data_IF_830049121544
#
_entry.id   IF_830049121544
#
_cell.length_a   1.000
_cell.length_b   1.000
_cell.length_c   1.000
_cell.angle_alpha   90.00
_cell.angle_beta   90.00
_cell.angle_gamma   90.00
#
_symmetry.space_group_name_H-M   'P 1'
#
loop_
_entity.id
_entity.type
_entity.pdbx_description
1 polymer ?
#
# COMPACT_ATOMS: atom_id res chain seq x y z
N UNK A 1 -0.92 -2.91 52.57
CA UNK A 1 -1.22 -1.89 51.71
C UNK A 1 -0.73 -1.79 50.13
N UNK A 2 -1.30 -1.88 49.40
CA UNK A 2 -0.95 -2.44 47.95
C UNK A 2 0.03 -1.25 47.12
N UNK A 3 0.84 -1.75 46.64
CA UNK A 3 2.04 -0.74 46.36
C UNK A 3 2.03 -0.31 44.63
N UNK A 4 2.39 0.84 44.73
CA UNK A 4 1.85 1.69 43.59
C UNK A 4 2.32 0.99 42.21
N UNK A 5 2.95 -0.25 42.03
CA UNK A 5 3.36 -0.53 40.74
C UNK A 5 2.15 -1.46 40.04
N UNK A 6 1.31 -1.58 40.33
CA UNK A 6 0.21 -2.46 40.24
C UNK A 6 -0.63 -1.63 39.48
N UNK A 7 -0.76 0.03 40.06
CA UNK A 7 -2.15 0.30 38.66
C UNK A 7 -1.12 0.81 37.39
N UNK A 8 0.01 0.73 37.36
CA UNK A 8 0.58 0.68 36.22
C UNK A 8 0.36 -0.22 34.55
N UNK A 9 0.48 -1.53 35.51
CA UNK A 9 0.26 -2.91 34.37
C UNK A 9 -0.68 -3.07 34.07
N UNK A 10 -2.25 -2.14 34.46
CA UNK A 10 -3.92 -2.46 34.20
C UNK A 10 -3.44 -1.56 32.82
N UNK A 11 -2.79 -0.13 33.02
CA UNK A 11 -2.96 0.52 32.12
C UNK A 11 -2.60 0.53 31.09
N UNK A 12 -1.33 0.22 31.03
CA UNK A 12 -0.63 -0.34 29.45
C UNK A 12 -1.43 -1.13 28.43
N UNK A 13 -1.72 -2.24 28.84
CA UNK A 13 -2.81 -2.87 28.09
C UNK A 13 -4.03 -2.35 27.07
N UNK A 14 -4.68 -1.11 27.80
CA UNK A 14 -5.55 -0.46 27.52
C UNK A 14 -5.01 0.79 26.41
N UNK A 15 -3.58 1.27 26.69
CA UNK A 15 -3.25 2.27 25.84
C UNK A 15 -2.53 1.72 24.73
N UNK A 16 -1.85 0.25 24.55
CA UNK A 16 -1.87 -0.47 23.30
C UNK A 16 -3.18 -0.26 22.62
N UNK A 17 -3.75 -1.12 22.85
CA UNK A 17 -5.30 -1.12 21.96
C UNK A 17 -5.27 -0.44 21.76
N UNK A 18 -5.74 1.10 22.51
CA UNK A 18 -6.40 2.36 21.60
C UNK A 18 -5.55 2.84 20.85
N UNK A 19 -4.16 2.69 21.34
CA UNK A 19 -3.19 3.34 20.24
C UNK A 19 -3.20 2.28 18.60
N UNK A 20 -3.14 0.77 18.91
CA UNK A 20 -3.73 0.79 17.45
C UNK A 20 -4.74 0.80 16.67
N UNK A 21 -6.15 0.65 17.69
CA UNK A 21 -7.39 0.82 16.96
C UNK A 21 -7.12 2.38 16.35
N UNK A 22 -6.63 3.18 16.92
CA UNK A 22 -6.69 4.31 16.36
C UNK A 22 -5.52 4.88 15.21
N UNK A 23 -4.55 4.51 15.29
CA UNK A 23 -3.78 3.97 13.84
C UNK A 23 -4.41 2.97 12.44
N UNK A 24 -5.09 2.24 13.19
CA UNK A 24 -5.56 1.39 12.03
C UNK A 24 -7.18 2.34 11.53
N UNK A 25 -7.76 3.15 12.37
CA UNK A 25 -8.83 3.85 12.14
C UNK A 25 -8.35 4.87 11.36
N UNK A 26 -6.96 5.59 11.51
CA UNK A 26 -6.55 6.62 10.96
C UNK A 26 -6.13 6.31 9.22
N UNK A 27 -5.41 5.12 9.27
CA UNK A 27 -5.36 4.67 8.02
C UNK A 27 -6.57 4.51 7.20
N UNK A 28 -7.22 3.91 7.61
CA UNK A 28 -9.00 4.04 7.20
C UNK A 28 -9.54 5.14 6.54
N UNK A 29 -9.80 5.94 6.95
CA UNK A 29 -9.73 7.53 7.09
C UNK A 29 -9.25 7.95 6.21
N UNK A 30 -8.02 8.09 6.27
CA UNK A 30 -6.98 8.78 5.23
C UNK A 30 -7.02 8.18 3.38
N UNK A 31 -7.18 6.98 3.48
CA UNK A 31 -7.53 5.91 2.70
C UNK A 31 -9.09 6.77 1.77
N UNK A 32 -10.13 6.67 2.47
CA UNK A 32 -11.21 7.22 2.16
C UNK A 32 -11.47 8.24 1.44
N UNK A 33 -10.63 9.59 2.64
CA UNK A 33 -10.21 10.74 1.24
C UNK A 33 -9.63 10.48 0.75
N UNK A 34 -8.41 9.64 0.05
CA UNK A 34 -7.84 9.75 -1.36
C UNK A 34 -8.91 8.94 -2.05
N UNK A 35 -9.40 8.00 -1.97
CA UNK A 35 -10.48 7.12 -2.72
C UNK A 35 -11.64 8.28 -2.74
N UNK A 36 -11.71 9.28 -2.14
CA UNK A 36 -12.77 10.60 -2.81
C UNK A 36 -12.37 11.40 -3.33
N UNK A 37 -11.18 12.05 -3.33
CA UNK A 37 -10.45 12.66 -4.08
C UNK A 37 -9.75 12.45 -5.58
N UNK A 38 -9.29 10.56 -5.79
CA UNK A 38 -9.95 10.10 -7.09
C UNK A 38 -10.74 10.00 -7.62
N UNK A 39 -11.78 9.74 -7.27
CA UNK A 39 -13.38 9.76 -7.86
C UNK A 39 -13.53 11.28 -8.26
N UNK A 40 -13.30 12.03 -7.67
CA UNK A 40 -13.53 13.65 -7.80
C UNK A 40 -12.88 14.29 -9.06
N UNK A 41 -11.51 13.93 -8.75
CA UNK A 41 -10.65 14.51 -9.91
C UNK A 41 -10.73 14.12 -11.28
N UNK A 42 -11.48 12.41 -11.31
CA UNK A 42 -12.03 11.77 -12.68
C UNK A 42 -13.05 12.10 -13.36
N UNK A 43 -14.16 12.55 -12.01
CA UNK A 43 -15.88 13.68 -12.76
C UNK A 43 -15.04 14.31 -13.10
N UNK A 44 -14.25 15.28 -12.63
CA UNK A 44 -13.91 16.59 -12.83
C UNK A 44 -13.21 16.67 -14.24
N UNK A 45 -12.45 15.96 -14.31
CA UNK A 45 -11.77 15.71 -15.66
C UNK A 45 -12.98 15.13 -16.70
N UNK A 46 -13.58 14.44 -16.23
CA UNK A 46 -14.64 13.87 -17.55
C UNK A 46 -15.30 15.03 -17.81
N UNK A 47 -15.59 15.98 -17.36
CA UNK A 47 -17.06 16.39 -17.11
C UNK A 47 -15.90 17.98 -17.90
N UNK A 48 -14.81 18.05 -17.94
CA UNK A 48 -13.58 19.33 -18.80
C UNK A 48 -13.47 18.80 -19.82
N UNK A 49 -13.16 17.35 -20.49
CA UNK A 49 -13.32 16.32 -21.73
C UNK A 49 -14.51 16.63 -22.33
N UNK A 50 -15.70 16.87 -22.01
CA UNK A 50 -16.86 16.73 -22.54
C UNK A 50 -17.48 18.17 -22.79
N UNK A 51 -17.15 19.23 -22.21
CA UNK A 51 -17.16 20.44 -22.07
C UNK A 51 -16.15 21.52 -22.79
N UNK A 52 -15.35 21.03 -23.27
CA UNK A 52 -14.16 21.84 -23.77
C UNK A 52 -13.36 21.46 -25.26
N UNK A 53 -13.51 19.91 -25.56
CA UNK A 53 -13.06 18.82 -26.32
C UNK A 53 -14.07 18.39 -27.21
N UNK A 54 -14.07 18.48 -28.75
CA UNK A 54 -14.66 17.46 -28.79
C UNK A 54 -15.00 16.05 -28.89
N UNK A 55 -13.99 15.11 -28.74
CA UNK A 55 -13.44 14.04 -28.43
C UNK A 55 -12.17 13.92 -27.02
N UNK A 56 -12.37 12.75 -26.85
CA UNK A 56 -11.35 12.25 -25.82
C UNK A 56 -9.85 11.42 -26.27
N UNK A 57 -9.22 12.21 -25.98
CA UNK A 57 -8.19 11.97 -26.93
C UNK A 57 -7.16 10.55 -26.09
N UNK A 58 -6.34 9.74 -26.56
CA UNK A 58 -5.73 8.73 -26.20
C UNK A 58 -5.16 9.22 -24.61
N UNK A 59 -4.57 10.40 -24.19
CA UNK A 59 -3.69 10.42 -23.22
C UNK A 59 -5.10 11.23 -21.96
N UNK A 60 -5.87 11.89 -22.37
CA UNK A 60 -7.39 11.89 -21.45
C UNK A 60 -7.99 10.44 -21.39
N UNK A 61 -8.12 9.26 -21.85
CA UNK A 61 -8.42 7.54 -21.63
C UNK A 61 -7.03 7.73 -20.95
N UNK A 62 -6.13 7.67 -20.77
CA UNK A 62 -4.77 6.66 -20.12
C UNK A 62 -4.97 7.46 -18.88
N UNK A 63 -5.04 8.95 -18.76
CA UNK A 63 -5.73 9.48 -17.45
C UNK A 63 -6.70 9.11 -16.59
N UNK A 64 -8.04 8.68 -17.21
CA UNK A 64 -8.98 7.99 -16.21
C UNK A 64 -8.67 6.99 -16.41
N UNK A 65 -7.72 5.94 -16.88
CA UNK A 65 -7.47 4.54 -16.78
C UNK A 65 -6.75 4.63 -14.98
N UNK A 66 -5.65 5.54 -15.16
CA UNK A 66 -4.42 5.76 -14.01
C UNK A 66 -5.77 5.94 -12.99
N UNK A 67 -6.53 6.95 -13.12
CA UNK A 67 -7.74 7.20 -12.10
C UNK A 67 -8.32 5.58 -11.43
N UNK A 68 -8.99 5.02 -12.74
CA UNK A 68 -9.51 3.88 -12.11
C UNK A 68 -8.70 3.02 -11.64
N UNK A 69 -7.42 2.88 -11.79
CA UNK A 69 -6.57 1.56 -11.55
C UNK A 69 -6.11 2.01 -9.91
N UNK A 70 -5.79 3.57 -9.49
CA UNK A 70 -5.78 3.94 -8.22
C UNK A 70 -6.82 3.47 -7.29
N UNK A 71 -7.92 4.23 -8.11
CA UNK A 71 -9.58 3.66 -7.24
C UNK A 71 -9.76 2.00 -6.84
N UNK A 72 -9.58 1.20 -7.87
CA UNK A 72 -9.45 -0.34 -7.94
C UNK A 72 -8.67 -0.67 -6.85
N UNK A 73 -7.06 0.08 -6.59
CA UNK A 73 -6.12 -0.47 -5.52
C UNK A 73 -6.63 0.19 -3.97
N UNK A 74 -7.50 1.30 -4.13
CA UNK A 74 -8.04 2.12 -3.14
C UNK A 74 -8.81 1.34 -2.04
N UNK A 75 -10.16 0.46 -3.34
CA UNK A 75 -10.81 -0.44 -2.94
C UNK A 75 -10.57 -2.00 -2.33
N UNK A 76 -9.49 -2.53 -3.30
CA UNK A 76 -8.98 -3.62 -2.67
C UNK A 76 -8.26 -3.82 -1.47
N UNK A 77 -7.47 -2.71 -1.08
CA UNK A 77 -7.23 -2.34 0.51
C UNK A 77 -7.94 -2.05 1.55
N UNK A 78 -9.59 -1.76 1.48
CA UNK A 78 -10.53 -1.44 2.40
C UNK A 78 -10.84 -2.65 2.63
N UNK A 79 -10.94 -4.05 1.34
CA UNK A 79 -11.56 -5.35 1.51
C UNK A 79 -10.00 -6.31 2.43
N UNK A 80 -8.64 -5.61 2.60
CA UNK A 80 -7.71 -6.85 2.74
C UNK A 80 -6.59 -6.36 3.72
N UNK A 81 -6.98 -5.41 4.58
CA UNK A 81 -6.27 -4.30 5.52
C UNK A 81 -4.90 -4.39 5.24
N UNK A 82 -4.19 -4.70 4.29
CA UNK A 82 -2.68 -5.16 3.84
C UNK A 82 -1.69 -3.93 3.68
N UNK A 83 -0.94 -3.40 4.78
CA UNK A 83 -0.12 -2.40 4.19
C UNK A 83 0.42 -1.69 3.02
N UNK A 84 0.13 -0.78 2.50
CA UNK A 84 -0.06 0.04 1.07
C UNK A 84 1.26 -0.25 0.29
N UNK A 85 2.60 -0.69 1.15
CA UNK A 85 4.03 -0.69 0.07
C UNK A 85 3.99 -1.28 -0.56
N UNK A 86 3.85 -2.65 -0.82
CA UNK A 86 3.88 -3.24 -2.49
C UNK A 86 3.05 -2.71 -3.53
N UNK A 87 1.66 -1.83 -3.08
CA UNK A 87 0.86 -1.40 -3.82
C UNK A 87 1.48 -0.07 -4.59
N UNK A 88 2.34 0.75 -3.74
CA UNK A 88 2.73 1.76 -4.79
C UNK A 88 4.00 1.38 -5.66
N UNK A 89 4.83 0.43 -5.51
CA UNK A 89 5.05 -0.15 -6.65
C UNK A 89 4.63 -0.35 -7.62
N UNK A 90 3.64 -1.08 -7.58
CA UNK A 90 3.06 -1.28 -8.82
C UNK A 90 1.98 -0.45 -9.52
N UNK A 91 2.01 0.60 -8.18
CA UNK A 91 1.28 2.10 -9.18
C UNK A 91 2.44 2.72 -9.76
N UNK A 92 3.18 3.15 -9.23
CA UNK A 92 4.68 3.18 -10.15
C UNK A 92 4.70 2.41 -11.75
N UNK A 93 4.88 1.40 -11.42
CA UNK A 93 4.69 0.61 -12.81
C UNK A 93 3.90 0.73 -13.71
N UNK A 94 2.51 1.04 -13.09
CA UNK A 94 1.85 0.99 -14.12
C UNK A 94 1.31 2.63 -14.73
N UNK A 95 2.06 3.65 -13.99
CA UNK A 95 2.23 4.94 -14.25
C UNK A 95 2.97 5.02 -15.56
N UNK A 96 4.32 4.42 -15.17
CA UNK A 96 5.34 4.90 -15.84
C UNK A 96 4.58 4.05 -17.59
N UNK A 97 4.26 2.72 -17.64
CA UNK A 97 3.51 2.25 -18.81
C UNK A 97 2.92 3.23 -19.66
N UNK A 98 1.83 3.82 -18.92
CA UNK A 98 0.76 4.72 -19.08
C UNK A 98 1.94 5.62 -20.08
N UNK A 99 3.10 6.66 -19.08
CA UNK A 99 3.44 7.26 -19.74
C UNK A 99 4.22 6.69 -21.06
N UNK A 100 4.91 5.63 -21.40
CA UNK A 100 5.60 4.88 -22.53
C UNK A 100 4.46 4.82 -23.44
N UNK A 101 3.43 4.51 -23.10
CA UNK A 101 2.10 4.64 -24.28
C UNK A 101 1.73 6.06 -24.49
N UNK A 102 1.94 7.09 -23.99
CA UNK A 102 1.78 8.25 -24.04
C UNK A 102 2.78 8.93 -25.41
N UNK A 103 3.87 8.58 -24.81
CA UNK A 103 5.61 9.60 -25.26
C UNK A 103 4.92 8.80 -26.61
N UNK A 104 4.98 7.51 -27.39
CA UNK A 104 4.85 6.69 -28.34
C UNK A 104 3.48 7.51 -29.29
N UNK A 105 2.78 7.63 -28.50
CA UNK A 105 1.91 8.20 -30.14
C UNK A 105 1.93 9.74 -30.16
N UNK A 106 2.45 10.29 -29.41
CA UNK A 106 3.23 11.77 -29.71
C UNK A 106 4.23 11.69 -30.41
N UNK A 107 5.43 11.37 -29.87
CA UNK A 107 6.35 11.15 -31.10
C UNK A 107 6.34 9.99 -31.68
N UNK A 108 6.41 10.27 -33.01
CA UNK A 108 6.04 8.87 -34.00
C UNK A 108 8.03 8.26 -34.26
N UNK A 109 8.75 8.75 -33.77
CA UNK A 109 10.05 8.91 -33.83
C UNK A 109 11.09 8.80 -32.59
N UNK A 110 12.01 7.79 -32.77
CA UNK A 110 12.70 7.55 -31.54
C UNK A 110 13.24 8.17 -31.08
N UNK A 111 12.74 9.24 -29.75
CA UNK A 111 13.11 9.83 -29.01
C UNK A 111 14.27 9.12 -28.08
N UNK A 112 14.94 10.09 -27.39
CA UNK A 112 15.70 9.84 -26.13
C UNK A 112 14.40 9.30 -25.10
N UNK A 113 13.51 9.89 -24.91
CA UNK A 113 12.74 9.73 -24.34
C UNK A 113 11.92 8.66 -23.98
N UNK A 114 12.04 7.99 -24.98
CA UNK A 114 11.42 6.55 -25.06
C UNK A 114 12.36 5.41 -24.73
N UNK A 115 13.17 5.96 -23.82
CA UNK A 115 14.32 4.96 -23.91
C UNK A 115 14.64 5.01 -22.32
N UNK A 116 13.96 6.26 -22.33
CA UNK A 116 14.80 6.70 -20.80
C UNK A 116 13.19 6.16 -19.89
N UNK A 117 11.93 6.02 -20.60
CA UNK A 117 10.88 5.64 -19.52
C UNK A 117 11.07 3.98 -19.80
N UNK A 118 11.60 3.77 -21.00
CA UNK A 118 11.64 1.86 -21.26
C UNK A 118 12.70 1.12 -20.13
N UNK A 119 13.96 1.54 -19.78
CA UNK A 119 14.49 1.73 -18.86
C UNK A 119 14.53 1.91 -17.41
N UNK A 120 13.43 3.18 -17.23
CA UNK A 120 13.24 3.18 -16.13
C UNK A 120 12.37 2.10 -15.65
N UNK A 121 11.49 1.59 -16.31
CA UNK A 121 9.84 0.33 -16.51
C UNK A 121 10.51 -0.97 -15.71
N UNK A 122 12.12 -0.84 -16.51
CA UNK A 122 13.08 -1.96 -16.42
C UNK A 122 13.69 -1.64 -14.78
N UNK A 123 14.31 -0.71 -14.44
CA UNK A 123 14.69 -0.37 -13.23
C UNK A 123 13.90 -1.15 -12.13
N UNK A 124 12.59 -0.63 -12.16
CA UNK A 124 11.30 -0.83 -11.31
C UNK A 124 10.56 -2.38 -11.35
N UNK A 125 10.94 -2.65 -12.57
CA UNK A 125 10.56 -4.61 -12.67
C UNK A 125 11.54 -5.17 -11.95
N UNK A 126 13.25 -4.91 -11.97
CA UNK A 126 14.02 -4.88 -11.22
C UNK A 126 14.33 -5.27 -9.40
N UNK A 127 13.86 -3.66 -9.23
CA UNK A 127 13.59 -3.62 -8.06
C UNK A 127 12.63 -4.34 -6.96
N UNK A 128 11.22 -4.56 -7.58
CA UNK A 128 10.18 -5.43 -7.52
C UNK A 128 10.57 -7.28 -7.38
N UNK A 129 11.61 -7.27 -8.09
CA UNK A 129 12.02 -8.88 -7.92
C UNK A 129 12.83 -8.69 -6.52
N UNK A 130 13.93 -8.05 -6.57
CA UNK A 130 14.42 -7.92 -5.15
C UNK A 130 14.19 -7.74 -4.14
N UNK A 131 12.68 -7.43 -3.81
CA UNK A 131 11.95 -6.67 -2.87
C UNK A 131 11.12 -8.08 -2.81
N UNK A 132 10.71 -8.92 -3.62
CA UNK A 132 9.85 -9.84 -3.47
C UNK A 132 10.76 -11.27 -3.24
N UNK A 133 12.47 -10.95 -3.81
CA UNK A 133 13.01 -12.30 -3.14
C UNK A 133 13.65 -12.07 -1.79
N UNK A 134 13.58 -10.82 -1.51
CA UNK A 134 14.31 -10.70 0.07
C UNK A 134 12.76 -11.07 0.85
N UNK A 135 12.04 -10.59 0.38
CA UNK A 135 10.29 -11.15 1.13
C UNK A 135 10.19 -12.75 1.27
N UNK A 136 10.53 -13.38 0.71
CA UNK A 136 10.72 -14.45 0.32
C UNK A 136 11.65 -15.44 1.49
N UNK A 137 12.89 -14.91 0.98
CA UNK A 137 14.20 -15.51 1.98
C UNK A 137 13.99 -15.39 3.50
N UNK A 138 13.61 -14.07 3.70
CA UNK A 138 13.60 -13.84 5.24
C UNK A 138 12.19 -13.07 5.77
N UNK A 139 11.40 -14.32 5.95
CA UNK A 139 10.19 -14.12 6.42
C UNK A 139 10.03 -14.05 8.17
N UNK A 140 9.82 -12.44 8.45
CA UNK A 140 10.19 -11.79 9.66
C UNK A 140 9.52 -12.87 10.94
N UNK A 141 10.88 -14.08 11.47
CA UNK A 141 10.38 -14.60 12.71
C UNK A 141 10.23 -14.46 13.97
N UNK A 142 9.15 -13.30 13.96
CA UNK A 142 9.07 -13.24 15.29
C UNK A 142 7.79 -13.57 14.93
N UNK A 143 7.70 -15.65 15.53
CA UNK A 143 6.91 -16.43 15.76
C UNK A 143 7.43 -17.56 16.78
N UNK A 144 8.39 -17.52 17.09
CA UNK A 144 9.08 -18.46 18.00
C UNK A 144 9.27 -18.41 19.39
N UNK A 145 9.75 -17.06 19.59
CA UNK A 145 10.13 -16.41 21.28
C UNK A 145 9.06 -16.71 22.19
N UNK A 146 7.95 -16.48 21.74
CA UNK A 146 6.59 -16.52 22.64
C UNK A 146 6.46 -18.02 22.89
N UNK A 147 6.38 -19.07 22.44
CA UNK A 147 6.31 -20.21 22.66
C UNK A 147 7.42 -20.84 23.85
N UNK A 148 8.58 -20.92 23.69
CA UNK A 148 9.48 -21.18 24.52
C UNK A 148 9.43 -20.49 26.10
N UNK A 149 8.91 -18.99 26.10
CA UNK A 149 8.73 -18.95 27.39
C UNK A 149 7.25 -19.26 27.73
N UNK A 150 6.09 -19.53 27.31
CA UNK A 150 5.02 -20.40 27.77
C UNK A 150 5.13 -21.77 28.07
N UNK A 151 5.96 -22.38 27.94
CA UNK A 151 6.33 -24.00 27.66
C UNK A 151 7.70 -23.96 28.98
N UNK A 152 8.27 -23.16 29.51
CA UNK A 152 9.20 -23.11 30.39
C UNK A 152 8.82 -22.59 31.56
N UNK A 153 7.20 -22.47 31.82
CA UNK A 153 6.85 -21.90 32.78
C UNK A 153 5.48 -22.43 33.49
N UNK A 154 5.85 -23.51 33.07
CA UNK A 154 5.45 -24.65 33.78
C UNK A 154 6.71 -25.55 34.64
N UNK A 155 7.06 -24.93 35.39
CA UNK A 155 8.25 -26.25 36.29
C UNK A 155 7.01 -26.81 37.47
N UNK A 156 7.20 -28.03 37.28
CA UNK A 156 7.40 -29.14 38.34
C UNK A 156 6.83 -28.50 39.65
N UNK A 157 5.37 -29.03 39.70
CA UNK A 157 4.76 -28.82 41.05
C UNK A 157 3.70 -29.75 40.82
N UNK A 158 3.71 -30.50 40.07
CA UNK A 158 2.68 -31.84 40.31
C UNK A 158 2.74 -33.28 40.51
N UNK A 159 4.18 -33.50 40.78
CA UNK A 159 4.88 -34.82 40.79
C UNK A 159 5.24 -35.40 41.69
N UNK A 160 5.21 -34.51 43.34
CA UNK A 160 5.24 -35.68 44.47
C UNK A 160 4.21 -34.51 45.34
N UNK A 161 2.87 -35.18 45.18
CA UNK A 161 2.15 -35.30 46.74
C UNK A 161 0.90 -36.44 46.50
#
# INVERSE_FOLDING_TARGET
MPTPKDKIDQVQPFLDRIGHLAVESFHYLALFIIGCMIAWSAVHTTIGIFTEKNYASIDDILLLFIYLELGAMVGIYFKTNHMPVRFLIYVAITALTRLLISVIQHDHKASLDLLIVTSSILILAVAILIVRYASWHYPSAIREKNETVSKKLQPQDDELA
#
